data_IF_058866503656
#
_entry.id   IF_058866503656
#
_cell.length_a   1.000
_cell.length_b   1.000
_cell.length_c   1.000
_cell.angle_alpha   90.00
_cell.angle_beta   90.00
_cell.angle_gamma   90.00
#
_symmetry.space_group_name_H-M   'P 1'
#
loop_
_entity.id
_entity.type
_entity.pdbx_description
1 polymer ?
#
# COMPACT_ATOMS: atom_id res chain seq x y z
N UNK A 1 5.00 -8.85 -30.10
CA UNK A 1 5.01 -8.01 -28.81
C UNK A 1 4.12 -8.47 -27.90
N UNK A 2 4.98 -9.06 -26.61
CA UNK A 2 4.90 -9.67 -25.16
C UNK A 2 4.26 -8.24 -24.41
N UNK A 3 2.94 -9.11 -24.21
CA UNK A 3 2.60 -8.55 -23.28
C UNK A 3 3.27 -9.16 -21.85
N UNK A 4 4.53 -8.53 -21.46
CA UNK A 4 4.92 -8.95 -19.96
C UNK A 4 3.49 -8.48 -19.09
N UNK A 5 2.69 -9.46 -19.05
CA UNK A 5 2.20 -9.42 -17.36
C UNK A 5 2.77 -10.11 -16.27
N UNK A 6 3.44 -9.40 -15.57
CA UNK A 6 4.20 -9.61 -14.85
C UNK A 6 3.10 -9.28 -13.46
N UNK A 7 2.50 -10.00 -13.08
CA UNK A 7 1.50 -10.33 -12.21
C UNK A 7 2.40 -10.48 -10.60
N UNK A 8 2.81 -9.61 -10.61
CA UNK A 8 3.73 -9.48 -9.45
C UNK A 8 3.02 -10.33 -8.26
N UNK A 9 3.06 -11.66 -7.51
CA UNK A 9 2.58 -12.06 -6.85
C UNK A 9 2.93 -11.29 -5.54
N UNK A 10 1.74 -11.22 -4.37
CA UNK A 10 2.17 -10.86 -3.02
C UNK A 10 3.05 -11.88 -2.31
N UNK A 11 3.23 -12.65 -2.94
CA UNK A 11 4.17 -13.96 -1.94
C UNK A 11 5.61 -13.20 -2.67
N UNK A 12 5.78 -12.80 -3.34
CA UNK A 12 7.39 -12.13 -3.92
C UNK A 12 7.74 -11.14 -3.26
N UNK A 13 7.08 -10.36 -2.37
CA UNK A 13 7.04 -9.46 -1.36
C UNK A 13 7.55 -9.86 0.23
N UNK A 14 8.72 -9.84 0.85
CA UNK A 14 8.56 -10.77 2.10
C UNK A 14 7.96 -9.98 3.36
N UNK A 15 7.66 -10.92 4.42
CA UNK A 15 7.19 -9.99 5.83
C UNK A 15 8.00 -9.43 6.24
N UNK A 16 7.76 -8.05 6.82
CA UNK A 16 8.20 -7.11 6.96
C UNK A 16 8.86 -7.37 8.84
N UNK A 17 10.15 -7.56 9.39
CA UNK A 17 10.58 -8.13 10.12
C UNK A 17 11.50 -6.87 11.00
N UNK A 18 11.38 -5.88 10.28
CA UNK A 18 12.26 -4.73 10.82
C UNK A 18 13.84 -4.26 10.42
N UNK A 19 14.45 -5.69 9.95
CA UNK A 19 16.05 -5.68 9.89
C UNK A 19 16.14 -6.18 7.36
N UNK A 20 15.04 -5.94 7.01
CA UNK A 20 14.58 -6.25 5.84
C UNK A 20 14.06 -4.76 5.21
N UNK A 21 13.94 -3.78 5.71
CA UNK A 21 12.99 -2.63 5.44
C UNK A 21 13.27 -2.20 4.23
N UNK A 22 14.34 -1.91 3.79
CA UNK A 22 14.60 -1.24 2.16
C UNK A 22 14.63 -2.01 0.95
N UNK A 23 14.64 -3.73 1.20
CA UNK A 23 14.17 -5.06 -0.03
C UNK A 23 12.35 -5.03 0.41
N UNK A 24 12.31 -4.77 1.32
CA UNK A 24 10.88 -5.31 1.85
C UNK A 24 9.70 -3.64 0.93
N UNK A 25 10.40 -2.21 1.12
CA UNK A 25 10.09 -1.33 1.06
C UNK A 25 10.16 -1.54 -0.70
N UNK A 26 11.45 -1.51 -1.49
CA UNK A 26 11.16 -1.62 -2.63
C UNK A 26 10.25 -2.81 -3.67
N UNK A 27 9.63 -3.87 -2.79
CA UNK A 27 8.90 -4.86 -3.62
C UNK A 27 7.82 -4.58 -3.05
N UNK A 28 7.30 -3.99 -2.07
CA UNK A 28 5.79 -3.32 -2.04
C UNK A 28 5.81 -2.08 -3.04
N UNK A 29 6.31 -1.54 -3.11
CA UNK A 29 6.17 0.04 -4.26
C UNK A 29 6.05 -0.75 -5.48
N UNK A 30 6.86 -1.52 -5.62
CA UNK A 30 6.70 -2.29 -7.53
C UNK A 30 5.75 -2.78 -7.34
N UNK A 31 5.16 -3.38 -6.47
CA UNK A 31 3.85 -4.46 -6.42
C UNK A 31 2.81 -3.35 -6.41
N UNK A 32 2.57 -2.73 -5.21
CA UNK A 32 1.40 -1.24 -5.48
C UNK A 32 1.62 -0.28 -6.89
N UNK A 33 2.63 -0.27 -7.92
CA UNK A 33 2.59 0.21 -9.11
C UNK A 33 2.11 -0.48 -10.29
N UNK A 34 2.72 -2.06 -9.72
CA UNK A 34 1.72 -3.16 -10.66
C UNK A 34 0.26 -3.47 -11.12
N UNK A 35 -0.37 -2.70 -9.69
CA UNK A 35 -1.82 -2.93 -9.51
C UNK A 35 -2.18 -2.13 -9.74
N UNK A 36 -1.74 -0.56 -9.61
CA UNK A 36 -2.03 0.30 -10.35
C UNK A 36 -2.49 1.86 -8.95
N UNK A 37 -1.98 0.84 -7.73
CA UNK A 37 -2.56 1.79 -6.12
C UNK A 37 -1.38 2.37 -6.08
N UNK A 38 -0.12 2.93 -6.78
CA UNK A 38 0.52 3.54 -6.23
C UNK A 38 -0.05 5.24 -6.04
N UNK A 39 -0.79 5.82 -6.67
CA UNK A 39 -1.14 6.74 -6.71
C UNK A 39 -2.18 7.47 -5.04
N UNK A 40 -3.07 6.23 -5.28
CA UNK A 40 -3.74 6.53 -3.48
C UNK A 40 -2.34 6.76 -2.29
N UNK A 41 -1.31 6.53 -2.47
CA UNK A 41 -0.15 6.97 -1.51
C UNK A 41 0.45 8.46 -2.11
N UNK A 42 0.25 9.03 -3.33
CA UNK A 42 0.85 9.91 -3.67
C UNK A 42 -0.23 11.19 -3.32
N UNK A 43 -0.99 11.08 -3.65
CA UNK A 43 -2.23 11.86 -4.41
C UNK A 43 -3.56 12.16 -2.78
N UNK A 44 -3.64 12.86 -2.14
CA UNK A 44 -5.15 13.46 -1.34
C UNK A 44 -5.93 13.06 -2.62
N UNK A 45 -7.46 12.48 -1.59
CA UNK A 45 -8.67 12.54 -2.72
C UNK A 45 -8.97 13.75 -2.73
N UNK A 46 -9.35 14.77 -3.85
CA UNK A 46 -9.70 15.92 -3.79
C UNK A 46 -11.02 16.13 -3.57
N UNK A 47 -11.48 17.09 -2.60
CA UNK A 47 -12.56 17.32 -1.37
C UNK A 47 -13.46 17.13 -2.65
N UNK A 48 -13.51 17.88 -3.80
CA UNK A 48 -14.76 18.27 -4.41
C UNK A 48 -14.84 17.03 -5.72
N UNK A 49 -13.84 15.82 -5.37
CA UNK A 49 -14.15 14.34 -6.75
C UNK A 49 -15.76 13.95 -6.16
N UNK A 50 -16.02 13.75 -7.58
CA UNK A 50 -17.25 13.06 -8.12
C UNK A 50 -17.25 11.56 -7.14
N UNK A 51 -18.45 11.36 -6.71
CA UNK A 51 -18.75 10.08 -5.65
C UNK A 51 -18.02 9.09 -6.20
N UNK A 52 -18.17 8.74 -7.92
CA UNK A 52 -17.26 7.70 -8.88
C UNK A 52 -16.29 7.91 -8.52
N UNK A 53 -15.57 9.22 -8.42
CA UNK A 53 -13.87 9.07 -8.10
C UNK A 53 -13.82 8.57 -6.79
N UNK A 54 -14.41 9.73 -5.65
CA UNK A 54 -14.18 8.69 -4.09
C UNK A 54 -14.50 7.34 -3.82
N UNK A 55 -15.66 6.84 -4.44
CA UNK A 55 -15.43 5.15 -4.28
C UNK A 55 -14.56 4.59 -5.03
N UNK A 56 -14.36 5.23 -6.11
CA UNK A 56 -12.56 4.04 -6.75
C UNK A 56 -11.57 4.10 -5.91
N UNK A 57 -10.99 5.69 -5.44
CA UNK A 57 -10.18 5.55 -4.47
C UNK A 57 -10.14 5.05 -3.29
N UNK A 58 -11.48 5.33 -2.62
CA UNK A 58 -11.34 4.32 -1.41
C UNK A 58 -11.26 2.68 -1.50
N UNK A 59 -11.41 2.38 -2.90
CA UNK A 59 -11.53 1.17 -2.83
C UNK A 59 -9.93 0.63 -2.96
N UNK A 60 -9.44 1.18 -3.85
CA UNK A 60 -7.80 1.32 -4.13
C UNK A 60 -6.93 1.54 -3.08
N UNK A 61 -7.23 2.21 -2.43
CA UNK A 61 -6.98 3.08 -0.63
C UNK A 61 -6.84 1.29 0.29
N UNK A 62 -8.39 0.85 -0.20
CA UNK A 62 -8.54 -0.49 1.35
C UNK A 62 -7.59 -1.43 0.45
N UNK A 63 -7.52 -1.39 -0.75
CA UNK A 63 -6.69 -3.00 -1.01
C UNK A 63 -5.43 -2.66 -1.36
N UNK A 64 -4.79 -1.23 -1.59
CA UNK A 64 -3.52 -0.89 -1.02
C UNK A 64 -3.18 -1.20 0.34
N UNK A 65 -3.92 -0.67 1.65
CA UNK A 65 -3.42 -1.08 2.82
C UNK A 65 -3.71 -2.27 3.75
N UNK A 66 -4.51 -3.55 3.18
CA UNK A 66 -4.53 -4.43 2.90
C UNK A 66 -3.37 -5.44 1.98
N UNK A 67 -2.59 -5.26 1.00
CA UNK A 67 -1.52 -5.60 0.46
C UNK A 67 0.10 -5.70 1.74
N UNK A 68 -0.27 -3.70 1.90
CA UNK A 68 0.20 -3.64 3.01
C UNK A 68 0.91 -4.53 3.90
N UNK A 69 -0.38 -4.20 5.20
CA UNK A 69 -0.47 -4.97 6.22
C UNK A 69 -0.09 -6.98 6.22
N UNK A 70 -0.84 -7.45 5.05
CA UNK A 70 -0.94 -8.86 4.93
C UNK A 70 0.61 -9.25 4.96
N UNK A 71 1.57 -7.85 4.45
CA UNK A 71 2.88 -7.89 4.62
C UNK A 71 3.83 -7.40 5.61
N UNK A 72 2.99 -7.36 6.99
CA UNK A 72 4.02 -6.48 8.28
C UNK A 72 4.48 -7.69 9.06
N UNK A 73 4.91 -8.16 9.54
CA UNK A 73 4.67 -9.24 10.77
C UNK A 73 4.21 -8.40 11.91
N UNK A 74 3.33 -9.57 12.89
CA UNK A 74 2.87 -9.01 14.24
C UNK A 74 3.76 -8.46 15.23
N UNK A 75 5.48 -8.64 14.83
CA UNK A 75 5.79 -7.73 15.72
C UNK A 75 6.31 -6.61 15.66
N UNK A 76 6.24 -6.61 14.22
CA UNK A 76 6.80 -4.65 13.72
C UNK A 76 5.47 -4.27 13.46
N UNK A 77 4.36 -4.52 13.50
CA UNK A 77 2.83 -4.46 13.00
C UNK A 77 2.86 -3.01 14.52
N UNK A 78 2.95 -3.15 15.90
CA UNK A 78 2.65 -2.25 16.47
C UNK A 78 3.60 -0.94 16.82
N UNK A 79 4.92 -1.42 15.97
CA UNK A 79 5.97 0.13 15.69
C UNK A 79 5.20 0.51 14.81
N UNK A 80 4.67 0.32 13.34
CA UNK A 80 4.14 1.17 13.06
C UNK A 80 3.03 1.92 12.77
N UNK A 81 2.28 0.84 13.68
CA UNK A 81 0.75 1.37 14.09
C UNK A 81 0.38 1.68 15.14
N UNK A 82 1.16 2.69 16.00
CA UNK A 82 0.81 2.75 17.39
C UNK A 82 0.31 4.32 17.47
N UNK A 83 0.04 4.93 18.62
CA UNK A 83 -1.15 6.35 18.40
C UNK A 83 -0.51 7.60 17.67
N UNK A 84 0.63 7.67 17.62
CA UNK A 84 1.19 8.93 16.88
C UNK A 84 1.82 8.62 15.59
N UNK A 85 1.40 7.43 14.90
CA UNK A 85 1.47 7.18 13.48
C UNK A 85 -0.22 7.30 13.26
N UNK A 86 -1.01 6.65 13.96
CA UNK A 86 -2.39 6.82 13.66
C UNK A 86 -2.95 8.44 13.72
N UNK A 87 -2.26 9.23 14.64
CA UNK A 87 -2.85 10.51 14.88
C UNK A 87 -2.10 11.40 13.54
N UNK A 88 -1.11 11.04 12.64
CA UNK A 88 -0.32 11.15 11.75
C UNK A 88 -0.64 11.10 10.75
N UNK A 89 -2.18 9.53 10.63
CA UNK A 89 -2.12 8.72 9.54
C UNK A 89 -3.06 9.60 8.66
N UNK A 90 -2.55 9.69 7.35
CA UNK A 90 -3.40 10.61 6.63
C UNK A 90 -3.47 9.20 5.65
N UNK A 91 -4.89 8.59 6.38
CA UNK A 91 -6.09 7.77 5.71
C UNK A 91 -6.73 9.05 4.72
N UNK A 92 -6.09 9.30 3.62
CA UNK A 92 -6.75 9.89 2.22
C UNK A 92 -8.42 9.75 2.21
#
# INVERSE_FOLDING_TARGET
MAKNNTNRDISSVPILTGTNFSEWYSRIIILLQSKYLLDVREKPLDPEASTTISNKWKKSSYEAVNIIASRVSNQVFPKCVNQETIKNSHLL
#
